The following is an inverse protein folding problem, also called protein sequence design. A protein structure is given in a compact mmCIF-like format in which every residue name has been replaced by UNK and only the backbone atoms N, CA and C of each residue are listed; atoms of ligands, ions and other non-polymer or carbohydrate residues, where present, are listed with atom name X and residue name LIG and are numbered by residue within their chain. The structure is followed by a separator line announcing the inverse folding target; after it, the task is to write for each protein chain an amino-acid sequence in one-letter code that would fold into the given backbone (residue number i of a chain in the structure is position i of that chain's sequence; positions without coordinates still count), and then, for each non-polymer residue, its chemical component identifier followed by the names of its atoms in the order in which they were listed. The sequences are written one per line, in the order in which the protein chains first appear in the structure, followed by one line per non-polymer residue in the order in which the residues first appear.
data_IF_724697990773
#
_entry.id   IF_724697990773
#
_cell.length_a   1.000
_cell.length_b   1.000
_cell.length_c   1.000
_cell.angle_alpha   90.00
_cell.angle_beta   90.00
_cell.angle_gamma   90.00
#
_symmetry.space_group_name_H-M   'P 1'
#
loop_
_entity.id
_entity.type
_entity.pdbx_description
1 polymer ?
#
# COMPACT_ATOMS: atom_id res chain seq x y z
N UNK A 1 4.48 11.34 -66.08
CA UNK A 1 4.78 11.78 -65.11
C UNK A 1 3.55 11.85 -63.41
N UNK A 2 4.35 10.52 -62.69
CA UNK A 2 2.67 10.73 -61.62
C UNK A 2 3.33 11.31 -60.77
N UNK A 3 2.44 11.41 -59.46
CA UNK A 3 2.23 12.85 -58.49
C UNK A 3 2.78 12.70 -56.90
N UNK A 4 3.90 13.26 -57.19
CA UNK A 4 4.55 13.26 -55.88
C UNK A 4 3.34 13.62 -54.70
N UNK A 5 3.22 12.25 -53.53
CA UNK A 5 2.88 12.57 -52.50
C UNK A 5 3.76 13.49 -51.52
N UNK A 6 3.01 14.53 -50.68
CA UNK A 6 3.91 15.26 -49.91
C UNK A 6 3.62 14.43 -48.53
N UNK A 7 4.42 13.72 -47.90
CA UNK A 7 4.88 13.53 -46.47
C UNK A 7 4.01 15.03 -45.86
N UNK A 8 3.66 14.59 -45.24
CA UNK A 8 2.83 15.51 -44.11
C UNK A 8 3.76 15.27 -42.68
N UNK A 9 4.69 15.67 -42.05
CA UNK A 9 5.71 16.02 -40.96
C UNK A 9 4.67 16.16 -40.20
N UNK A 10 4.46 15.55 -39.17
CA UNK A 10 3.70 15.31 -37.62
C UNK A 10 4.70 16.10 -36.83
N UNK A 11 4.62 17.67 -36.75
CA UNK A 11 5.15 18.14 -35.56
C UNK A 11 4.31 17.48 -34.18
N UNK A 12 4.81 17.00 -33.27
CA UNK A 12 4.70 16.97 -32.15
C UNK A 12 4.11 18.38 -31.45
N UNK A 13 3.08 18.61 -31.30
CA UNK A 13 2.59 20.06 -30.87
C UNK A 13 2.93 19.72 -28.95
N UNK A 14 4.24 20.43 -29.00
CA UNK A 14 4.49 21.12 -27.46
C UNK A 14 3.50 21.98 -27.36
N UNK A 15 2.44 21.84 -26.00
CA UNK A 15 1.37 22.89 -25.53
C UNK A 15 2.36 24.56 -25.27
N UNK A 16 2.32 25.12 -25.34
CA UNK A 16 2.89 26.40 -25.07
C UNK A 16 2.33 26.47 -23.49
N UNK A 17 3.05 25.67 -22.31
CA UNK A 17 3.01 26.33 -20.76
C UNK A 17 2.54 27.78 -20.83
N UNK A 18 0.96 27.84 -20.26
CA UNK A 18 0.88 29.15 -19.48
C UNK A 18 1.23 28.87 -18.15
N UNK A 19 1.88 30.39 -17.99
CA UNK A 19 2.26 31.04 -16.92
C UNK A 19 0.91 30.83 -15.56
N UNK A 20 1.53 29.79 -14.51
CA UNK A 20 1.08 29.44 -13.05
C UNK A 20 0.31 28.47 -13.62
N UNK A 21 0.52 27.28 -14.36
CA UNK A 21 0.06 25.89 -14.41
C UNK A 21 1.35 25.03 -13.81
N UNK A 22 0.64 23.95 -13.09
CA UNK A 22 1.65 23.18 -12.28
C UNK A 22 2.56 22.37 -13.65
N UNK A 23 3.62 21.80 -13.64
CA UNK A 23 4.67 21.29 -14.75
C UNK A 23 3.86 19.84 -14.91
N UNK A 24 3.63 19.50 -16.17
CA UNK A 24 3.52 17.84 -16.39
C UNK A 24 4.30 16.71 -15.58
N UNK A 25 4.01 15.68 -14.84
CA UNK A 25 2.65 15.13 -14.89
C UNK A 25 1.51 16.26 -13.50
N UNK A 26 2.02 16.95 -13.08
CA UNK A 26 0.79 17.15 -11.88
C UNK A 26 0.16 18.33 -13.13
N UNK A 27 -1.24 18.07 -12.56
CA UNK A 27 -2.56 18.68 -13.06
C UNK A 27 -3.29 19.60 -11.66
N UNK A 28 -3.94 20.26 -12.51
CA UNK A 28 -4.88 21.17 -11.37
C UNK A 28 -5.97 20.28 -10.91
N UNK A 29 -6.67 20.15 -9.15
CA UNK A 29 -7.47 18.88 -8.77
C UNK A 29 -8.67 19.64 -9.53
N UNK A 30 -9.53 18.79 -10.02
CA UNK A 30 -10.65 18.75 -10.73
C UNK A 30 -11.88 19.66 -10.06
N UNK A 31 -12.78 20.47 -10.25
CA UNK A 31 -12.98 21.53 -9.23
C UNK A 31 -14.53 20.72 -8.59
N UNK A 32 -14.62 19.31 -9.12
CA UNK A 32 -15.86 18.43 -8.42
C UNK A 32 -15.44 17.63 -6.92
N UNK A 33 -13.78 17.93 -7.21
CA UNK A 33 -13.04 17.33 -5.79
C UNK A 33 -12.78 18.41 -4.75
N UNK A 34 -12.89 19.46 -5.25
CA UNK A 34 -12.80 20.28 -4.00
C UNK A 34 -13.55 20.34 -2.46
N UNK A 35 -14.75 20.01 -2.72
CA UNK A 35 -14.74 19.36 -1.10
C UNK A 35 -14.50 18.37 -0.35
N UNK A 36 -13.81 17.06 -1.20
CA UNK A 36 -12.96 15.82 -0.81
C UNK A 36 -11.94 16.47 -0.41
N UNK A 37 -10.97 17.54 -1.37
CA UNK A 37 -9.64 18.34 -0.85
C UNK A 37 -9.67 18.47 0.70
N UNK A 38 -10.71 19.33 0.60
CA UNK A 38 -10.82 20.26 2.48
C UNK A 38 -10.81 19.34 3.29
N UNK A 39 -10.96 18.13 2.86
CA UNK A 39 -10.97 16.94 4.17
C UNK A 39 -9.44 16.29 4.75
N UNK A 40 -8.49 16.78 3.57
CA UNK A 40 -7.47 16.09 3.52
C UNK A 40 -6.19 16.68 4.30
N UNK A 41 -5.44 15.63 4.88
CA UNK A 41 -3.75 16.04 5.70
C UNK A 41 -3.15 16.55 4.86
N UNK A 42 -2.78 17.88 4.50
CA UNK A 42 -1.43 18.32 3.70
C UNK A 42 -0.18 17.70 3.93
N UNK A 43 -0.22 17.11 5.00
CA UNK A 43 1.48 15.88 5.17
C UNK A 43 1.28 14.54 4.46
N UNK A 44 0.46 14.05 3.65
CA UNK A 44 0.14 13.02 3.06
C UNK A 44 -0.05 12.77 1.81
N UNK A 45 0.58 11.73 0.58
CA UNK A 45 0.15 11.29 -0.83
C UNK A 45 -1.58 10.73 -0.36
N UNK A 46 -2.35 10.75 -1.79
CA UNK A 46 -3.53 9.90 -1.25
C UNK A 46 -3.89 9.70 -2.71
N UNK A 47 -3.85 8.04 -2.51
CA UNK A 47 -4.02 7.31 -4.52
C UNK A 47 -5.76 6.69 -3.79
N UNK A 48 -6.85 7.02 -4.79
CA UNK A 48 -7.88 6.77 -4.66
C UNK A 48 -8.03 5.77 -5.84
N UNK A 49 -9.09 4.70 -5.55
CA UNK A 49 -9.31 3.83 -6.57
C UNK A 49 -10.56 2.49 -6.86
N UNK A 50 -11.00 2.07 -7.64
CA UNK A 50 -12.15 1.52 -7.82
C UNK A 50 -11.89 0.25 -7.54
N UNK A 51 -12.61 -0.28 -7.34
CA UNK A 51 -12.55 -1.76 -6.58
C UNK A 51 -13.56 -2.37 -7.07
N UNK A 52 -13.05 -3.50 -7.78
CA UNK A 52 -15.25 -3.98 -8.57
C UNK A 52 -15.24 -5.03 -8.19
N UNK A 53 -14.41 -5.92 -7.05
CA UNK A 53 -14.79 -6.76 -6.37
C UNK A 53 -15.91 -7.81 -6.26
N UNK A 54 -16.78 -8.82 -5.93
CA UNK A 54 -17.94 -8.83 -5.71
C UNK A 54 -18.01 -8.60 -4.11
N UNK A 55 -19.34 -8.15 -3.60
CA UNK A 55 -19.55 -7.44 -2.70
C UNK A 55 -19.39 -9.16 -1.03
N UNK A 56 -19.82 -10.75 -1.50
CA UNK A 56 -19.63 -11.35 -0.84
C UNK A 56 -17.75 -11.86 -0.10
N UNK A 57 -16.94 -11.39 -1.28
CA UNK A 57 -15.56 -10.93 -1.20
C UNK A 57 -15.15 -10.54 -0.23
N UNK A 58 -15.72 -9.57 -0.48
CA UNK A 58 -15.43 -8.46 0.27
C UNK A 58 -16.16 -8.67 1.89
N UNK A 59 -16.75 -9.27 1.96
CA UNK A 59 -17.32 -9.86 3.16
C UNK A 59 -16.61 -10.95 3.89
N UNK A 60 -16.23 -11.71 3.44
CA UNK A 60 -15.33 -13.11 4.27
C UNK A 60 -14.01 -12.47 4.28
N UNK A 61 -13.08 -11.48 3.29
CA UNK A 61 -12.22 -10.71 4.16
C UNK A 61 -11.98 -10.30 5.19
N UNK A 62 -13.55 -9.53 5.50
CA UNK A 62 -13.69 -8.81 6.37
C UNK A 62 -14.01 -9.47 7.75
N UNK A 63 -14.51 -10.44 7.37
CA UNK A 63 -14.88 -11.44 8.48
C UNK A 63 -13.40 -11.44 9.44
N UNK A 64 -12.30 -11.98 8.52
CA UNK A 64 -11.19 -12.27 9.25
C UNK A 64 -10.75 -11.54 10.61
N UNK A 65 -10.48 -9.82 9.97
CA UNK A 65 -9.97 -9.29 10.91
C UNK A 65 -11.40 -8.73 12.29
N UNK A 66 -12.39 -8.85 11.95
CA UNK A 66 -13.80 -9.14 12.95
C UNK A 66 -13.54 -9.99 14.12
N UNK A 67 -13.37 -11.48 13.74
CA UNK A 67 -13.14 -12.38 14.07
C UNK A 67 -11.87 -12.70 14.91
N UNK A 68 -10.88 -11.80 14.83
CA UNK A 68 -9.61 -11.61 15.26
C UNK A 68 -9.62 -10.95 16.39
N UNK A 69 -10.08 -9.65 15.87
CA UNK A 69 -10.72 -8.22 17.21
C UNK A 69 -11.56 -8.81 18.13
N UNK A 70 -12.46 -9.35 17.85
CA UNK A 70 -13.32 -10.32 19.10
C UNK A 70 -12.85 -11.53 19.75
N UNK A 71 -11.77 -12.10 19.37
CA UNK A 71 -10.82 -12.62 20.26
C UNK A 71 -10.25 -12.18 21.42
N UNK A 72 -9.24 -11.37 20.58
CA UNK A 72 -8.30 -10.34 21.37
C UNK A 72 -9.35 -9.53 22.53
N UNK A 73 -10.41 -9.37 22.22
CA UNK A 73 -11.27 -8.09 23.04
C UNK A 73 -12.05 -9.76 24.07
N UNK A 74 -11.81 -10.41 23.97
CA UNK A 74 -12.81 -11.48 24.61
C UNK A 74 -11.69 -12.17 25.68
N UNK A 75 -10.17 -12.27 24.87
CA UNK A 75 -9.81 -12.84 25.90
C UNK A 75 -9.00 -11.56 26.95
N UNK A 76 -9.14 -10.50 26.52
CA UNK A 76 -8.92 -9.52 27.05
C UNK A 76 -9.57 -9.33 28.21
N UNK A 77 -10.88 -9.22 27.89
CA UNK A 77 -12.10 -9.22 29.00
C UNK A 77 -11.59 -10.46 30.12
N UNK A 78 -11.84 -11.36 29.81
CA UNK A 78 -11.25 -12.68 30.28
C UNK A 78 -10.32 -12.70 31.43
N UNK A 79 -9.27 -11.68 30.44
CA UNK A 79 -8.00 -11.47 31.51
C UNK A 79 -8.26 -11.11 32.34
N UNK A 80 -8.82 -9.60 32.36
CA UNK A 80 -9.02 -8.76 33.22
C UNK A 80 -10.25 -9.08 34.08
N UNK A 81 -11.33 -10.01 33.84
CA UNK A 81 -12.35 -10.40 35.44
C UNK A 81 -11.40 -11.71 36.03
N UNK A 82 -9.89 -12.59 35.77
CA UNK A 82 -9.39 -13.29 36.58
C UNK A 82 -8.39 -12.10 37.35
N UNK A 83 -7.41 -10.83 36.98
CA UNK A 83 -6.94 -10.41 37.36
C UNK A 83 -7.10 -9.11 38.11
N UNK A 84 -8.24 -8.33 38.20
CA UNK A 84 -8.57 -7.72 38.42
C UNK A 84 -9.07 -7.93 40.23
N UNK A 85 -9.82 -8.94 40.65
CA UNK A 85 -10.15 -9.13 42.14
C UNK A 85 -8.48 -9.17 42.67
N UNK A 86 -7.42 -9.99 42.04
CA UNK A 86 -6.08 -9.96 42.82
C UNK A 86 -5.85 -8.56 42.29
N UNK A 87 -5.74 -7.31 41.78
CA UNK A 87 -5.10 -6.12 41.89
C UNK A 87 -5.87 -5.67 42.99
N UNK A 88 -7.52 -5.71 43.20
CA UNK A 88 -7.95 -5.03 44.11
C UNK A 88 -7.52 -5.67 45.57
N UNK A 89 -6.97 -7.07 45.65
CA UNK A 89 -6.98 -7.13 46.69
C UNK A 89 -5.41 -6.86 47.33
N UNK A 90 -4.53 -6.62 46.31
CA UNK A 90 -3.32 -5.99 46.28
C UNK A 90 -3.80 -4.37 46.92
N UNK A 91 -4.71 -3.85 46.35
CA UNK A 91 -4.76 -2.16 47.12
C UNK A 91 -5.15 -2.45 47.83
N UNK A 92 -6.52 -2.93 47.80
CA UNK A 92 -7.46 -2.62 49.60
C UNK A 92 -6.52 -3.45 50.72
N UNK A 93 -5.84 -4.69 50.40
CA UNK A 93 -4.59 -5.39 51.93
C UNK A 93 -4.26 -3.72 52.19
N UNK A 94 -3.35 -3.07 51.34
CA UNK A 94 -2.27 -2.04 51.39
C UNK A 94 -2.66 -0.68 52.27
N UNK A 95 -4.26 -0.78 51.72
CA UNK A 95 -5.03 0.45 52.41
C UNK A 95 -5.58 -0.18 53.87
N UNK A 96 -6.39 -0.82 54.22
CA UNK A 96 -7.55 -1.45 55.06
C UNK A 96 -6.68 -1.70 56.14
N UNK A 97 -5.85 -2.94 55.63
CA UNK A 97 -5.07 -4.00 56.49
C UNK A 97 -3.56 -2.96 57.26
N UNK A 98 -3.51 -3.23 58.58
CA UNK A 98 -2.51 -2.97 58.91
C UNK A 98 -1.35 -3.31 58.52
N UNK A 99 0.06 -3.16 58.72
CA UNK A 99 1.51 -3.47 58.41
C UNK A 99 1.78 -4.90 58.56
N UNK A 100 0.34 -5.50 59.58
CA UNK A 100 1.13 -6.67 60.06
C UNK A 100 0.12 -7.97 59.15
N UNK A 101 -0.28 -7.73 58.04
CA UNK A 101 -1.34 -8.43 57.31
C UNK A 101 -0.75 -8.86 55.98
N UNK A 102 0.69 -7.92 55.32
CA UNK A 102 1.21 -8.38 54.79
C UNK A 102 1.98 -9.88 54.39
N UNK A 103 1.97 -10.71 53.34
CA UNK A 103 2.50 -11.77 53.85
C UNK A 103 3.89 -12.14 53.90
N UNK A 104 4.07 -12.64 55.19
CA UNK A 104 5.83 -12.02 55.38
C UNK A 104 5.78 -11.73 56.77
N UNK A 105 4.64 -11.82 57.93
CA UNK A 105 4.50 -11.97 59.51
C UNK A 105 4.56 -13.66 59.61
N UNK A 106 5.86 -13.90 59.68
CA UNK A 106 7.02 -14.39 61.03
C UNK A 106 7.69 -15.66 60.69
N UNK A 107 7.41 -16.05 59.00
CA UNK A 107 8.46 -17.31 58.37
C UNK A 107 9.14 -16.98 57.16
N UNK A 108 8.97 -15.89 57.04
CA UNK A 108 9.35 -15.72 55.18
C UNK A 108 10.65 -15.20 54.88
N UNK A 109 11.56 -15.72 54.55
CA UNK A 109 12.87 -15.68 53.89
C UNK A 109 12.95 -14.26 52.98
N UNK A 110 14.16 -13.42 52.91
CA UNK A 110 14.21 -12.41 52.24
C UNK A 110 13.82 -12.83 50.32
N UNK A 111 14.52 -13.80 50.49
CA UNK A 111 14.11 -14.84 48.93
C UNK A 111 12.84 -14.82 48.28
N UNK A 112 11.66 -15.46 49.62
CA UNK A 112 10.46 -15.40 49.20
C UNK A 112 9.54 -14.43 48.86
N UNK A 113 9.63 -13.38 49.97
CA UNK A 113 9.47 -11.56 49.45
C UNK A 113 9.68 -11.34 47.97
N UNK A 114 11.14 -11.79 48.01
CA UNK A 114 11.85 -11.17 46.51
C UNK A 114 11.09 -11.83 45.32
N UNK A 115 10.78 -13.43 45.60
CA UNK A 115 10.05 -14.20 44.54
C UNK A 115 8.41 -13.88 44.40
N UNK A 116 7.58 -13.05 45.60
CA UNK A 116 6.31 -13.24 45.56
C UNK A 116 6.43 -11.60 44.85
N UNK A 117 7.07 -10.71 45.09
CA UNK A 117 7.09 -9.47 44.21
C UNK A 117 7.53 -9.64 43.12
N UNK A 118 8.56 -10.17 42.75
CA UNK A 118 9.23 -10.18 41.40
C UNK A 118 7.97 -11.19 39.79
N UNK A 119 7.25 -12.33 40.64
CA UNK A 119 6.12 -13.33 40.40
C UNK A 119 4.93 -11.82 40.29
N UNK A 120 4.49 -10.78 41.09
CA UNK A 120 3.68 -10.01 40.79
C UNK A 120 4.09 -8.76 40.13
N UNK A 121 5.19 -8.05 39.73
CA UNK A 121 5.25 -7.46 39.32
C UNK A 121 5.68 -7.97 37.74
N UNK A 122 6.35 -8.71 37.55
CA UNK A 122 6.45 -9.63 35.89
C UNK A 122 4.56 -9.53 35.83
N UNK A 123 3.53 -10.06 36.11
CA UNK A 123 2.03 -10.51 35.95
C UNK A 123 1.49 -9.09 35.95
N UNK A 124 2.07 -8.33 36.62
CA UNK A 124 2.04 -6.48 35.84
C UNK A 124 2.28 -5.81 35.05
N UNK A 125 3.32 -6.35 34.81
CA UNK A 125 4.38 -5.87 33.40
C UNK A 125 3.34 -6.78 32.29
N UNK A 126 3.20 -7.72 31.88
CA UNK A 126 2.73 -8.38 31.27
C UNK A 126 1.36 -7.53 30.43
N UNK A 127 0.42 -7.42 31.66
CA UNK A 127 -0.89 -6.94 31.81
C UNK A 127 -0.88 -5.55 30.85
N UNK A 128 0.02 -4.47 31.88
CA UNK A 128 0.41 -3.10 31.09
C UNK A 128 1.02 -3.31 29.39
N UNK A 129 1.76 -4.30 29.14
CA UNK A 129 2.32 -4.41 27.87
C UNK A 129 1.01 -5.04 26.95
N UNK A 130 0.15 -5.64 27.25
CA UNK A 130 -1.52 -6.25 26.61
C UNK A 130 -2.13 -5.01 26.57
N UNK A 131 -2.50 -3.85 27.94
CA UNK A 131 -3.29 -2.77 27.49
C UNK A 131 -2.69 -1.64 26.70
N UNK A 132 -1.06 -1.48 26.93
CA UNK A 132 -0.31 -0.94 25.99
C UNK A 132 -0.53 -1.21 24.04
N UNK A 133 0.12 -2.00 23.86
CA UNK A 133 0.34 -2.40 22.46
C UNK A 133 -0.78 -3.49 22.49
N UNK A 134 -1.97 -4.14 22.23
CA UNK A 134 -2.50 -5.10 22.29
C UNK A 134 -4.44 -4.76 22.22
N UNK A 135 -5.05 -4.11 23.30
CA UNK A 135 -5.99 -3.30 23.47
C UNK A 135 -6.05 -2.20 22.49
N UNK A 136 -4.97 -1.46 22.22
CA UNK A 136 -5.60 -0.18 21.44
C UNK A 136 -5.86 -0.87 19.67
N UNK A 137 -6.29 -2.21 19.23
CA UNK A 137 -6.24 -2.65 17.96
C UNK A 137 -7.73 -3.22 18.03
N UNK A 138 -8.43 -3.53 18.88
CA UNK A 138 -9.91 -3.47 19.33
C UNK A 138 -10.70 -2.54 18.63
N UNK A 139 -9.71 -1.54 20.15
CA UNK A 139 -10.21 0.40 20.00
C UNK A 139 -10.63 0.74 18.57
N UNK A 140 -9.54 0.89 18.14
CA UNK A 140 -9.02 1.29 16.75
C UNK A 140 -9.50 0.68 15.52
N UNK A 141 -10.07 -0.07 15.77
CA UNK A 141 -11.06 -1.74 14.41
C UNK A 141 -12.46 -0.80 14.95
N UNK A 142 -12.63 -0.35 16.07
CA UNK A 142 -14.53 0.10 16.36
C UNK A 142 -14.58 1.82 16.18
N UNK A 143 -13.69 2.01 17.20
CA UNK A 143 -13.71 3.30 17.41
C UNK A 143 -13.20 4.41 15.93
N UNK A 144 -11.90 3.89 16.21
CA UNK A 144 -10.78 4.81 15.08
C UNK A 144 -10.15 5.90 15.35
N UNK A 145 -9.37 5.81 16.14
CA UNK A 145 -9.10 7.54 17.05
C UNK A 145 -8.17 8.35 16.12
N UNK A 146 -7.58 7.76 15.12
CA UNK A 146 -6.95 8.61 14.01
C UNK A 146 -6.99 8.50 12.71
N UNK A 147 -7.88 7.41 11.74
CA UNK A 147 -8.01 7.64 10.46
C UNK A 147 -9.40 7.39 10.02
N UNK A 148 -10.53 7.24 11.29
CA UNK A 148 -11.66 6.61 11.14
C UNK A 148 -11.54 5.09 11.40
N UNK A 149 -12.86 4.48 12.00
CA UNK A 149 -12.59 3.30 12.22
C UNK A 149 -12.91 2.08 10.96
N UNK A 150 -13.11 1.00 10.60
CA UNK A 150 -13.44 0.17 9.90
C UNK A 150 -15.04 -0.28 9.96
N UNK A 151 -14.94 0.00 11.38
CA UNK A 151 -16.67 -0.86 11.63
C UNK A 151 -17.15 0.28 11.09
N UNK A 152 -16.88 1.77 11.30
CA UNK A 152 -17.78 2.87 11.12
C UNK A 152 -17.78 3.11 9.54
N UNK A 153 -16.74 2.80 8.60
CA UNK A 153 -17.13 2.76 7.11
C UNK A 153 -18.05 1.39 6.27
N UNK A 154 -17.76 0.47 7.20
CA UNK A 154 -19.25 -0.77 7.01
C UNK A 154 -20.13 -0.40 7.55
N UNK A 155 -20.39 0.42 8.35
CA UNK A 155 -21.74 0.58 8.98
C UNK A 155 -22.30 1.52 8.04
N UNK A 156 -20.99 3.01 7.48
CA UNK A 156 -21.63 3.65 6.82
C UNK A 156 -22.17 3.74 5.14
N UNK A 157 -21.20 2.75 4.59
CA UNK A 157 -20.94 2.54 3.51
C UNK A 157 -21.79 0.91 3.06
N UNK A 158 -21.71 0.26 3.22
CA UNK A 158 -21.86 -1.36 3.34
C UNK A 158 -20.77 -2.31 3.03
N UNK A 159 -21.33 -3.22 2.11
CA UNK A 159 -20.71 -4.02 0.93
C UNK A 159 -21.21 -3.83 -0.40
N UNK A 160 -20.17 -3.21 -0.86
CA UNK A 160 -20.81 -2.59 -2.73
C UNK A 160 -20.03 -3.39 -3.93
N UNK A 161 -20.42 -3.89 -4.84
CA UNK A 161 -19.81 -4.28 -5.90
C UNK A 161 -18.82 -3.30 -6.03
N UNK A 162 -18.83 -1.81 -6.67
CA UNK A 162 -18.25 -1.03 -6.84
C UNK A 162 -17.55 0.25 -5.41
N UNK A 163 -16.95 -0.01 -5.04
CA UNK A 163 -16.09 0.27 -4.02
C UNK A 163 -14.94 1.83 -3.87
N UNK A 164 -15.18 2.78 -3.39
CA UNK A 164 -13.71 3.49 -3.85
C UNK A 164 -13.21 3.33 -2.29
N UNK A 165 -11.96 2.89 -2.76
CA UNK A 165 -10.37 2.88 -1.68
C UNK A 165 -9.36 4.00 -1.23
N UNK A 166 -9.76 4.40 -0.23
CA UNK A 166 -8.57 5.52 -0.31
C UNK A 166 -7.29 4.94 0.18
N UNK A 167 -6.20 5.14 -0.17
CA UNK A 167 -5.01 4.57 0.44
C UNK A 167 -4.39 5.73 0.93
N UNK A 168 -3.32 6.39 2.16
CA UNK A 168 -2.88 7.52 2.64
C UNK A 168 -1.34 6.79 2.69
N UNK A 169 -0.43 7.71 2.35
CA UNK A 169 1.21 7.55 2.80
C UNK A 169 1.31 7.34 3.76
N UNK A 170 2.37 6.68 4.34
CA UNK A 170 2.69 6.42 5.84
C UNK A 170 4.24 7.10 5.90
N UNK A 171 4.82 6.67 6.53
CA UNK A 171 6.15 7.46 7.25
C UNK A 171 7.28 8.29 6.06
N UNK A 172 6.86 7.45 5.02
CA UNK A 172 8.07 7.99 3.89
C UNK A 172 7.64 9.88 3.23
N UNK A 173 6.38 9.94 2.94
CA UNK A 173 5.97 10.83 3.04
C UNK A 173 7.02 12.37 3.96
N UNK A 174 7.23 11.94 4.71
CA UNK A 174 8.19 12.76 5.79
C UNK A 174 9.13 13.09 5.53
N UNK A 175 9.94 12.42 4.49
CA UNK A 175 11.41 12.38 4.08
C UNK A 175 11.10 13.03 2.55
N UNK A 176 10.25 13.32 2.19
CA UNK A 176 9.57 13.82 0.70
C UNK A 176 9.76 15.03 0.50
N UNK A 177 10.74 16.05 -0.42
CA UNK A 177 11.05 16.76 -0.09
C UNK A 177 10.28 17.45 -1.44
N UNK A 178 10.56 18.49 -1.98
CA UNK A 178 9.54 19.07 -3.28
C UNK A 178 9.66 17.90 -4.22
N UNK A 179 8.43 17.89 -4.81
CA UNK A 179 8.38 16.31 -5.34
C UNK A 179 8.01 17.51 -6.83
N UNK A 180 8.47 18.08 -7.10
CA UNK A 180 8.33 18.70 -8.74
C UNK A 180 9.78 19.46 -8.83
N UNK A 181 10.18 20.21 -7.86
CA UNK A 181 11.33 20.67 -8.12
C UNK A 181 12.84 19.60 -7.74
N UNK A 182 12.57 18.42 -6.93
CA UNK A 182 13.54 17.61 -6.57
C UNK A 182 13.18 16.20 -7.46
N UNK A 183 14.11 15.80 -8.09
CA UNK A 183 14.83 14.64 -8.98
C UNK A 183 14.37 13.59 -8.43
N UNK A 184 15.16 13.44 -6.61
CA UNK A 184 15.32 12.37 -5.97
C UNK A 184 13.61 11.92 -5.47
N UNK A 185 13.53 13.05 -4.84
CA UNK A 185 12.18 13.33 -4.31
C UNK A 185 11.12 12.71 -5.39
N UNK A 186 11.06 13.20 -6.26
CA UNK A 186 10.15 12.80 -7.12
C UNK A 186 10.51 11.55 -7.95
N UNK A 187 11.44 11.03 -7.86
CA UNK A 187 11.50 9.29 -7.99
C UNK A 187 10.88 8.43 -6.98
N UNK A 188 11.40 8.78 -5.75
CA UNK A 188 10.83 8.01 -4.69
C UNK A 188 9.28 8.07 -4.91
N UNK A 189 8.67 9.06 -5.61
CA UNK A 189 7.24 9.75 -5.20
C UNK A 189 6.46 8.62 -6.20
N UNK A 190 7.05 9.15 -7.43
CA UNK A 190 6.51 7.82 -8.56
C UNK A 190 6.79 6.12 -8.84
N UNK A 191 7.88 5.95 -7.97
CA UNK A 191 8.01 4.54 -7.33
C UNK A 191 7.05 4.03 -6.59
N UNK A 192 6.64 4.78 -5.46
CA UNK A 192 5.73 4.26 -4.56
C UNK A 192 4.10 4.39 -5.62
N UNK A 193 3.95 5.68 -6.21
CA UNK A 193 2.68 5.74 -6.79
C UNK A 193 2.64 4.78 -7.43
N UNK A 194 3.50 4.11 -8.32
CA UNK A 194 3.39 3.09 -9.36
C UNK A 194 2.94 1.99 -8.54
N UNK A 195 3.92 1.77 -7.72
CA UNK A 195 3.69 -0.06 -7.21
C UNK A 195 1.74 0.30 -6.65
N UNK A 196 1.87 1.21 -5.99
CA UNK A 196 0.00 1.28 -5.72
C UNK A 196 -0.71 1.56 -6.22
N UNK A 197 -0.88 2.12 -7.51
CA UNK A 197 -1.43 1.91 -8.99
C UNK A 197 -1.43 0.90 -9.99
N UNK A 198 -0.66 -0.04 -9.66
CA UNK A 198 -0.13 -1.08 -10.52
C UNK A 198 -1.46 -2.28 -10.57
N UNK A 199 -2.16 -2.16 -12.17
CA UNK A 199 -3.15 -3.03 -12.77
C UNK A 199 -3.16 -4.04 -11.58
N UNK A 200 -2.25 -5.11 -11.79
CA UNK A 200 -2.36 -6.62 -11.13
C UNK A 200 -2.30 -6.66 -9.67
N UNK A 201 -1.88 -5.35 -9.09
CA UNK A 201 -2.24 -5.43 -6.99
C UNK A 201 -3.73 -4.89 -7.10
N UNK A 202 -3.95 -3.99 -7.86
CA UNK A 202 -5.77 -3.40 -7.85
C UNK A 202 -6.90 -4.75 -8.05
N UNK A 203 -6.07 -5.41 -9.15
CA UNK A 203 -6.79 -7.11 -9.56
C UNK A 203 -6.78 -8.26 -8.65
N UNK A 204 -5.57 -7.74 -7.66
CA UNK A 204 -5.60 -9.61 -7.04
C UNK A 204 -5.60 -8.74 -5.68
N UNK A 205 -5.88 -7.87 -5.00
CA UNK A 205 -5.84 -7.62 -3.30
C UNK A 205 -6.91 -6.40 -3.43
N UNK A 206 -7.67 -6.57 -2.70
CA UNK A 206 -8.56 -5.87 -1.83
C UNK A 206 -8.88 -5.35 -0.82
N UNK A 207 -9.42 -4.21 -0.08
CA UNK A 207 -9.54 -3.42 0.32
C UNK A 207 -7.62 -3.59 1.84
N UNK A 208 -8.46 -4.42 3.03
CA UNK A 208 -6.91 -4.83 4.05
C UNK A 208 -6.01 -5.12 3.29
N UNK A 209 -5.96 -6.31 2.14
CA UNK A 209 -5.16 -6.32 1.89
C UNK A 209 -4.12 -5.52 0.75
N UNK A 210 -4.85 -4.54 0.45
CA UNK A 210 -3.87 -3.16 -0.03
C UNK A 210 -3.29 -2.05 1.25
N UNK A 211 -3.29 -3.06 2.05
CA UNK A 211 -2.14 -2.53 3.20
C UNK A 211 -1.10 -2.65 3.44
N UNK A 212 0.08 -1.68 3.25
CA UNK A 212 1.68 -2.49 3.65
C UNK A 212 2.46 -1.22 4.35
N UNK A 213 3.59 -1.51 4.62
CA UNK A 213 4.45 -0.78 4.87
C UNK A 213 4.19 0.83 4.62
N UNK A 214 3.97 1.01 3.28
CA UNK A 214 3.71 2.68 2.36
C UNK A 214 2.63 2.95 2.39
N UNK A 215 2.00 2.51 2.73
CA UNK A 215 0.16 2.66 2.41
C UNK A 215 -0.68 2.26 3.47
N UNK A 216 -1.25 2.93 4.13
CA UNK A 216 -2.83 2.58 5.20
C UNK A 216 -3.67 3.30 3.90
N UNK A 217 -4.93 2.22 4.76
CA UNK A 217 -6.28 2.86 4.44
C UNK A 217 -6.94 4.04 4.82
N UNK A 218 -7.64 5.13 4.49
CA UNK A 218 -8.26 5.97 5.37
C UNK A 218 -9.77 5.90 4.91
N UNK A 219 -10.18 5.17 6.30
CA UNK A 219 -11.63 4.70 6.53
C UNK A 219 -12.55 5.97 6.17
N UNK A 220 -12.17 7.22 7.12
CA UNK A 220 -12.58 8.46 7.12
C UNK A 220 -12.59 8.96 5.55
N UNK A 221 -11.86 9.17 4.88
CA UNK A 221 -12.10 9.37 3.48
C UNK A 221 -12.94 8.37 2.59
N UNK A 222 -12.63 6.98 2.75
CA UNK A 222 -13.36 6.34 2.15
C UNK A 222 -14.63 6.75 2.55
N UNK A 223 -15.21 6.93 3.42
CA UNK A 223 -16.56 7.30 3.63
C UNK A 223 -17.51 8.46 3.54
N UNK A 224 -16.22 9.60 2.79
CA UNK A 224 -16.52 10.63 2.45
C UNK A 224 -16.83 10.92 0.82
N UNK A 225 -15.95 9.75 0.48
CA UNK A 225 -16.04 9.97 -1.41
C UNK A 225 -17.37 9.18 -1.31
N UNK A 226 -17.51 7.80 -0.86
CA UNK A 226 -18.80 7.23 -1.09
C UNK A 226 -20.30 8.34 -0.63
N UNK A 227 -20.08 8.93 -0.07
CA UNK A 227 -21.17 10.28 0.23
C UNK A 227 -21.19 11.04 -0.49
N UNK A 228 -19.79 11.50 -1.47
CA UNK A 228 -20.25 12.25 -2.28
C UNK A 228 -20.96 11.73 -3.28
N UNK A 229 -20.41 10.68 -3.69
CA UNK A 229 -21.32 9.62 -4.85
C UNK A 229 -22.46 9.29 -4.68
N UNK A 230 -22.78 9.56 -3.35
CA UNK A 230 -24.27 9.20 -3.28
C UNK A 230 -24.82 10.28 -3.24
N UNK A 231 -24.19 11.75 -2.85
CA UNK A 231 -25.30 12.57 -3.49
C UNK A 231 -25.76 12.86 -4.55
N UNK A 232 -24.70 12.50 -5.15
CA UNK A 232 -24.69 12.98 -6.85
C UNK A 232 -23.36 14.02 -6.71
N UNK A 233 -22.46 14.47 -5.94
CA UNK A 233 -21.58 15.60 -6.08
C UNK A 233 -20.67 15.39 -6.65
N UNK A 234 -20.18 14.23 -6.96
CA UNK A 234 -19.21 13.54 -7.63
C UNK A 234 -19.47 12.38 -8.60
N UNK A 235 -19.20 11.78 -9.87
CA UNK A 235 -18.89 10.64 -10.37
C UNK A 235 -18.19 9.79 -9.99
N UNK A 236 -18.70 8.75 -9.97
CA UNK A 236 -17.77 7.38 -9.46
C UNK A 236 -16.03 7.39 -9.90
N UNK A 237 -16.28 7.32 -11.59
CA UNK A 237 -15.30 7.88 -12.02
C UNK A 237 -14.05 8.36 -11.79
N UNK A 238 -14.73 9.79 -11.05
CA UNK A 238 -13.35 10.62 -10.86
C UNK A 238 -12.42 10.19 -9.94
N UNK A 239 -13.09 9.36 -9.33
CA UNK A 239 -11.91 8.19 -8.13
C UNK A 239 -11.42 7.61 -8.42
N UNK A 240 -10.95 7.69 -10.11
CA UNK A 240 -10.60 5.97 -10.12
C UNK A 240 -9.22 6.43 -10.69
N UNK A 241 -8.51 5.63 -9.95
CA UNK A 241 -7.11 6.17 -10.13
C UNK A 241 -6.65 7.49 -10.18
N UNK A 242 -7.14 8.27 -8.65
CA UNK A 242 -7.09 9.52 -8.40
C UNK A 242 -5.48 9.57 -7.75
N UNK A 243 -4.71 10.22 -7.96
CA UNK A 243 -3.11 10.28 -7.03
C UNK A 243 -3.56 12.23 -6.71
N UNK A 244 -3.39 11.79 -5.28
CA UNK A 244 -3.55 13.66 -5.38
C UNK A 244 -2.39 13.86 -4.05
N UNK A 245 -1.72 14.91 -4.35
CA UNK A 245 -0.41 15.60 -4.06
C UNK A 245 -0.79 16.98 -3.37
N UNK A 246 -0.65 17.07 -2.10
CA UNK A 246 -0.08 18.85 -1.98
C UNK A 246 1.38 19.49 -2.40
N UNK A 247 1.43 20.79 -2.78
CA UNK A 247 2.34 21.67 -3.32
C UNK A 247 2.39 22.61 -2.36
N UNK A 248 3.25 23.73 -2.01
CA UNK A 248 2.96 24.88 -1.39
C UNK A 248 2.28 25.81 -2.31
N UNK A 249 3.19 25.86 -3.53
CA UNK A 249 2.48 27.25 -4.47
C UNK A 249 1.42 26.42 -5.08
N UNK A 250 1.19 25.45 -5.78
CA UNK A 250 0.05 25.29 -6.59
C UNK A 250 -0.96 24.87 -5.68
N UNK A 251 -0.94 23.99 -4.59
CA UNK A 251 -2.13 23.47 -3.40
C UNK A 251 -2.30 22.36 -4.13
N UNK A 252 -3.45 21.98 -3.91
CA UNK A 252 -3.80 20.49 -4.32
C UNK A 252 -2.78 20.11 -5.68
N UNK A 253 -2.69 18.90 -5.65
CA UNK A 253 -2.88 18.45 -7.10
C UNK A 253 -2.97 17.08 -7.40
N UNK A 254 -3.10 16.65 -8.56
CA UNK A 254 -3.79 15.15 -8.94
C UNK A 254 -2.43 15.19 -9.90
N UNK A 255 -1.86 13.98 -9.50
CA UNK A 255 -0.83 13.46 -10.47
C UNK A 255 -1.64 12.49 -11.66
N UNK A 256 -1.41 12.55 -13.17
CA UNK A 256 -1.68 12.26 -14.36
C UNK A 256 -0.62 10.72 -14.45
N UNK A 257 -1.13 9.37 -14.53
CA UNK A 257 -0.59 8.49 -13.90
C UNK A 257 0.07 7.70 -16.02
N UNK A 258 -1.10 8.56 -17.02
CA UNK A 258 -0.47 8.36 -17.82
C UNK A 258 0.55 8.88 -18.42
N UNK A 259 0.73 10.28 -18.08
CA UNK A 259 1.95 11.67 -18.15
C UNK A 259 3.04 11.11 -17.24
N UNK A 260 3.01 10.60 -16.25
CA UNK A 260 3.90 10.47 -15.61
C UNK A 260 4.26 8.98 -15.59
N UNK A 261 3.95 8.27 -16.01
CA UNK A 261 5.03 6.84 -16.87
C UNK A 261 5.75 7.75 -17.37
N UNK A 262 7.07 7.32 -17.78
CA UNK A 262 8.03 7.35 -18.73
C UNK A 262 7.12 6.33 -19.69
N UNK A 263 7.28 7.06 -20.86
CA UNK A 263 6.92 6.45 -22.19
C UNK A 263 7.28 4.53 -22.63
N UNK A 264 8.51 5.10 -22.18
CA UNK A 264 9.93 3.67 -22.03
C UNK A 264 9.89 3.16 -21.21
N UNK A 265 8.91 3.54 -19.32
CA UNK A 265 8.61 2.31 -18.56
C UNK A 265 7.58 1.68 -18.98
N UNK A 266 6.32 2.48 -19.13
CA UNK A 266 5.02 2.10 -19.57
C UNK A 266 5.34 0.68 -21.10
N UNK A 267 5.86 0.96 -22.18
CA UNK A 267 6.82 0.32 -23.27
C UNK A 267 7.23 -0.76 -22.55
N UNK A 268 8.29 -0.88 -22.04
CA UNK A 268 9.06 -2.00 -21.30
C UNK A 268 8.12 -2.61 -20.46
N UNK A 269 7.28 -2.25 -19.93
CA UNK A 269 6.28 -3.11 -18.85
C UNK A 269 5.11 -4.17 -19.82
N UNK A 270 4.53 -2.76 -20.82
CA UNK A 270 3.61 -3.50 -21.97
C UNK A 270 4.63 -5.20 -22.88
N UNK A 271 5.95 -4.43 -23.42
CA UNK A 271 6.96 -5.74 -23.81
C UNK A 271 6.91 -6.90 -22.66
N UNK A 272 7.00 -6.38 -21.37
CA UNK A 272 7.45 -7.93 -20.76
C UNK A 272 6.03 -8.77 -20.11
N UNK A 273 4.48 -7.79 -20.74
CA UNK A 273 3.33 -8.88 -20.47
C UNK A 273 3.07 -9.33 -21.78
N UNK A 274 3.44 -8.89 -23.24
CA UNK A 274 3.42 -9.23 -24.16
C UNK A 274 4.28 -10.83 -24.36
N UNK A 275 5.22 -10.91 -23.55
CA UNK A 275 6.04 -11.77 -23.80
C UNK A 275 5.53 -13.24 -22.82
N UNK A 276 5.12 -12.83 -21.86
CA UNK A 276 4.20 -13.29 -21.25
C UNK A 276 3.08 -13.95 -21.19
N UNK A 277 2.13 -12.85 -21.88
CA UNK A 277 1.25 -13.74 -22.82
C UNK A 277 0.88 -14.76 -23.62
N UNK A 278 2.59 -14.38 -24.60
CA UNK A 278 2.84 -15.37 -25.95
C UNK A 278 3.24 -16.78 -24.96
N UNK A 279 4.00 -16.70 -24.30
CA UNK A 279 5.07 -17.94 -23.83
C UNK A 279 3.59 -19.00 -22.83
N UNK A 280 2.78 -18.10 -22.19
CA UNK A 280 1.14 -18.75 -22.14
C UNK A 280 0.38 -19.89 -23.15
N UNK A 281 0.37 -18.68 -23.78
CA UNK A 281 0.16 -19.61 -25.40
C UNK A 281 0.35 -20.31 -25.68
N UNK A 282 1.62 -20.68 -25.57
CA UNK A 282 2.64 -21.65 -26.08
C UNK A 282 2.55 -23.02 -24.55
N UNK A 283 1.96 -22.81 -23.94
CA UNK A 283 2.14 -23.79 -22.81
C UNK A 283 3.05 -23.79 -21.42
N UNK A 284 3.76 -22.66 -21.56
CA UNK A 284 5.49 -23.04 -21.11
C UNK A 284 5.54 -21.41 -19.92
N UNK A 285 4.63 -21.27 -19.07
CA UNK A 285 4.44 -20.00 -18.61
C UNK A 285 5.56 -20.36 -17.35
N UNK A 286 6.17 -21.93 -16.98
CA UNK A 286 7.16 -21.75 -16.05
C UNK A 286 8.47 -20.91 -16.36
N UNK A 287 8.73 -21.23 -17.83
CA UNK A 287 9.86 -19.86 -18.50
C UNK A 287 9.96 -18.77 -17.99
N UNK A 288 8.55 -18.10 -17.79
CA UNK A 288 9.06 -16.47 -17.83
C UNK A 288 9.11 -16.51 -16.17
N UNK A 289 8.39 -17.25 -15.07
CA UNK A 289 8.91 -17.31 -13.64
C UNK A 289 10.44 -18.20 -13.56
N UNK A 290 10.99 -18.83 -14.40
CA UNK A 290 12.46 -19.08 -14.19
C UNK A 290 13.77 -17.33 -14.97
N UNK A 291 12.82 -17.14 -15.90
CA UNK A 291 13.53 -16.10 -16.31
C UNK A 291 13.42 -14.81 -15.00
N UNK A 292 12.26 -14.53 -14.81
CA UNK A 292 12.40 -13.67 -13.46
C UNK A 292 12.81 -13.94 -12.43
N UNK A 293 13.20 -14.74 -11.84
CA UNK A 293 14.06 -15.24 -11.49
C UNK A 293 15.99 -15.25 -11.58
N UNK A 294 15.93 -15.23 -12.47
CA UNK A 294 17.22 -15.60 -13.01
C UNK A 294 17.93 -13.72 -12.76
N UNK A 295 16.31 -13.05 -13.59
CA UNK A 295 17.00 -11.45 -13.39
C UNK A 295 17.24 -11.10 -12.32
N UNK A 296 15.67 -11.43 -11.65
CA UNK A 296 15.91 -10.80 -9.71
C UNK A 296 17.48 -11.24 -9.13
N UNK A 297 17.55 -12.61 -9.45
CA UNK A 297 18.97 -13.39 -9.10
C UNK A 297 20.34 -12.39 -9.05
N UNK A 298 20.16 -12.32 -10.34
CA UNK A 298 21.66 -11.30 -10.54
C UNK A 298 21.50 -9.78 -10.51
N UNK A 299 20.31 -9.33 -10.15
CA UNK A 299 19.95 -8.10 -9.52
C UNK A 299 20.61 -7.54 -8.32
N UNK A 300 20.11 -8.94 -7.65
CA UNK A 300 20.35 -9.14 -5.89
C UNK A 300 21.61 -9.12 -5.62
N UNK A 301 22.38 -9.35 -6.38
CA UNK A 301 23.75 -9.78 -6.27
C UNK A 301 25.02 -8.09 -6.07
N UNK A 302 25.78 -8.33 -4.89
CA UNK A 302 26.82 -7.21 -4.50
C UNK A 302 27.42 -7.15 -6.19
N UNK A 303 27.63 -5.65 -5.65
CA UNK A 303 28.18 -5.04 -7.55
C UNK A 303 27.30 -4.59 -8.48
N UNK A 304 25.38 -5.21 -8.32
CA UNK A 304 24.49 -4.39 -8.57
C UNK A 304 24.63 -5.12 -10.56
N UNK A 305 23.69 -4.61 -11.14
CA UNK A 305 23.52 -5.47 -13.01
C UNK A 305 23.66 -4.32 -13.64
N UNK A 306 25.57 -4.88 -13.49
CA UNK A 306 26.48 -4.41 -14.28
C UNK A 306 26.38 -4.81 -15.89
N UNK A 307 27.14 -4.33 -16.70
CA UNK A 307 27.15 -4.80 -18.19
C UNK A 307 27.39 -6.10 -18.40
N UNK A 308 28.77 -6.43 -17.69
CA UNK A 308 29.12 -7.94 -17.75
C UNK A 308 28.17 -9.01 -17.17
N UNK A 309 27.61 -8.93 -15.76
CA UNK A 309 26.69 -9.30 -15.52
C UNK A 309 24.93 -9.58 -16.66
N UNK A 310 24.45 -8.74 -17.24
CA UNK A 310 23.70 -8.81 -18.21
C UNK A 310 24.54 -9.72 -19.25
N UNK A 311 25.46 -9.49 -19.82
CA UNK A 311 25.65 -11.03 -20.54
C UNK A 311 25.85 -12.31 -20.40
N UNK A 312 25.94 -12.79 -18.71
CA UNK A 312 25.61 -13.77 -18.11
C UNK A 312 24.41 -14.26 -18.20
N UNK A 313 23.74 -13.67 -17.65
CA UNK A 313 22.20 -13.08 -17.15
C UNK A 313 21.49 -13.66 -18.71
N UNK A 314 21.75 -13.16 -20.00
CA UNK A 314 21.48 -13.35 -21.04
C UNK A 314 21.74 -14.43 -21.03
N UNK A 315 22.94 -15.28 -21.56
CA UNK A 315 23.46 -16.25 -22.15
C UNK A 315 22.72 -17.82 -21.12
N UNK A 316 22.84 -17.39 -19.76
CA UNK A 316 21.77 -18.81 -19.32
C UNK A 316 20.07 -18.73 -19.26
N UNK A 317 19.64 -17.50 -19.89
CA UNK A 317 18.41 -17.26 -19.93
C UNK A 317 17.99 -18.21 -21.69
N UNK A 318 19.32 -17.87 -22.69
CA UNK A 318 19.19 -18.42 -24.05
C UNK A 318 19.08 -19.92 -23.56
N UNK A 319 20.20 -20.56 -22.76
CA UNK A 319 20.01 -21.86 -22.55
C UNK A 319 19.07 -22.35 -22.32
N UNK A 320 18.93 -21.65 -21.32
CA UNK A 320 17.29 -22.25 -20.69
C UNK A 320 15.99 -22.42 -21.42
N UNK A 321 15.85 -21.09 -22.56
CA UNK A 321 14.71 -21.29 -23.28
C UNK A 321 15.02 -22.51 -24.90
N UNK A 322 16.28 -22.46 -24.79
CA UNK A 322 16.77 -23.33 -25.83
C UNK A 322 16.98 -24.90 -25.42
N UNK A 323 16.56 -24.92 -24.21
CA UNK A 323 16.31 -26.40 -23.44
C UNK A 323 15.25 -26.60 -23.85
N UNK A 324 14.40 -26.17 -23.87
CA UNK A 324 12.63 -26.18 -23.66
C UNK A 324 12.20 -25.96 -25.12
N UNK A 325 12.94 -25.82 -26.56
CA UNK A 325 12.69 -25.50 -27.45
C UNK A 325 11.79 -23.90 -28.28
N UNK A 326 12.20 -23.43 -27.12
CA UNK A 326 12.21 -21.93 -27.54
C UNK A 326 13.04 -20.98 -27.88
N UNK A 327 12.99 -20.22 -28.70
CA UNK A 327 14.07 -19.28 -29.11
C UNK A 327 13.76 -17.90 -28.47
N UNK A 328 14.48 -17.66 -27.57
CA UNK A 328 14.37 -16.27 -27.08
C UNK A 328 14.54 -15.05 -27.72
N UNK A 329 15.58 -14.97 -28.21
CA UNK A 329 15.42 -13.71 -29.41
C UNK A 329 14.30 -13.68 -30.38
N UNK A 330 14.11 -14.46 -30.89
CA UNK A 330 13.03 -14.48 -31.56
C UNK A 330 11.69 -14.06 -31.31
N UNK A 331 11.37 -15.01 -29.83
CA UNK A 331 9.97 -14.57 -29.18
C UNK A 331 10.00 -13.07 -28.63
N UNK A 332 10.79 -12.80 -28.37
CA UNK A 332 11.28 -11.34 -27.79
C UNK A 332 11.37 -10.58 -29.03
N UNK A 333 11.86 -10.72 -30.18
CA UNK A 333 11.30 -9.82 -31.47
C UNK A 333 10.33 -9.93 -32.04
N UNK A 334 9.28 -11.05 -31.72
CA UNK A 334 7.82 -11.54 -32.21
C UNK A 334 6.73 -10.87 -31.32
N UNK A 335 6.96 -10.37 -29.79
CA UNK A 335 6.39 -9.74 -29.07
C UNK A 335 6.20 -8.42 -28.79
N UNK A 336 7.67 -7.94 -28.76
CA UNK A 336 8.43 -6.61 -28.68
C UNK A 336 8.69 -6.00 -29.54
N UNK A 337 8.92 -6.18 -30.92
CA UNK A 337 9.10 -5.59 -32.21
C UNK A 337 10.55 -5.07 -32.40
N UNK A 338 11.20 -4.84 -33.10
CA UNK A 338 12.48 -4.37 -33.37
C UNK A 338 12.83 -2.95 -33.29
N UNK A 339 13.24 -2.93 -31.59
CA UNK A 339 14.12 -1.50 -31.33
C UNK A 339 14.75 -1.54 -30.06
N UNK A 340 16.24 -2.53 -30.31
CA UNK A 340 16.63 -2.83 -29.28
C UNK A 340 18.22 -2.68 -29.85
N UNK A 341 18.37 -1.50 -30.63
CA UNK A 341 19.49 -1.00 -31.37
C UNK A 341 20.20 0.36 -31.02
N UNK A 342 19.19 0.82 -30.53
CA UNK A 342 19.76 2.12 -29.67
C UNK A 342 19.51 1.77 -28.17
N UNK A 343 20.52 1.33 -27.61
CA UNK A 343 21.39 1.71 -26.42
C UNK A 343 22.79 0.88 -26.07
N UNK A 344 23.58 1.88 -26.67
CA UNK A 344 25.06 2.27 -26.46
C UNK A 344 25.06 2.87 -25.54
#
# INVERSE_FOLDING_TARGET
MPPKKRSAKLTASTSARRDGEPPDPFQKVPEVLEPFTKGLSKKHVYVAHIDGKPAEFKRKIFVVPVLMNIAVAAAFVFRMYYILPYYFTILVKAMVQHPSSFPGQTTSTWSDLGWEIGKRGFSMFIDLMLFIFVWPWPVEFVAGQTHGSPVKWRWAVGFREKEIYVRRSRDWQAVLGDVIEERDSNRIFTGYVAQATAPMLQEQKTGYLLMNNNWDLDWKLMVRAHRMVDKKEAALDVFRNAVLVHHQDYGWLRYDLKLGASTEEEEKRRQVFGFRDALSAMGKEDLFYRWVEIVQFEATQPGGFGPEKQEVAAKKIRELFEGQGVDFDKLWKDTVGEDLDKLD
#
